data_IF_190958164397
#
_entry.id   IF_190958164397
#
_cell.length_a   1.000
_cell.length_b   1.000
_cell.length_c   1.000
_cell.angle_alpha   90.00
_cell.angle_beta   90.00
_cell.angle_gamma   90.00
#
_symmetry.space_group_name_H-M   'P 1'
#
loop_
_entity.id
_entity.type
_entity.pdbx_description
1 polymer ?
2 non-polymer ?
3 non-polymer ?
4 water ?
#
# COMPACT_ATOMS: atom_id res chain seq x y z
N UNK A 4 -18.40 -3.16 -11.93
CA UNK A 4 -17.20 -3.40 -12.77
C UNK A 4 -16.14 -2.35 -12.47
N UNK A 5 -14.89 -2.79 -12.39
CA UNK A 5 -13.76 -1.88 -12.30
C UNK A 5 -13.40 -1.39 -13.71
N UNK A 6 -13.04 -0.12 -13.76
CA UNK A 6 -12.31 0.44 -14.87
C UNK A 6 -11.21 -0.48 -15.40
N UNK A 7 -10.91 -0.38 -16.68
CA UNK A 7 -9.76 -1.10 -17.24
C UNK A 7 -8.37 -0.83 -16.53
N UNK A 8 -7.97 0.43 -16.39
CA UNK A 8 -6.73 0.70 -15.63
C UNK A 8 -6.91 0.26 -14.15
N UNK A 9 -8.12 0.33 -13.60
CA UNK A 9 -8.33 -0.11 -12.23
C UNK A 9 -8.22 -1.64 -12.08
N UNK A 10 -8.64 -2.38 -13.12
CA UNK A 10 -8.39 -3.82 -13.11
C UNK A 10 -6.88 -4.12 -13.02
N UNK A 11 -6.05 -3.37 -13.75
CA UNK A 11 -4.59 -3.55 -13.67
C UNK A 11 -4.09 -3.21 -12.29
N UNK A 12 -4.59 -2.10 -11.74
CA UNK A 12 -4.29 -1.74 -10.35
C UNK A 12 -4.65 -2.86 -9.35
N UNK A 13 -5.81 -3.49 -9.55
CA UNK A 13 -6.25 -4.56 -8.64
C UNK A 13 -5.30 -5.75 -8.78
N UNK A 14 -4.81 -5.98 -10.00
CA UNK A 14 -3.82 -7.00 -10.22
C UNK A 14 -2.51 -6.69 -9.49
N UNK A 15 -2.05 -5.43 -9.53
CA UNK A 15 -0.84 -5.04 -8.79
C UNK A 15 -1.07 -5.31 -7.27
N UNK A 16 -2.26 -4.96 -6.79
CA UNK A 16 -2.60 -5.15 -5.39
C UNK A 16 -2.53 -6.63 -5.01
N UNK A 17 -3.09 -7.49 -5.86
CA UNK A 17 -3.10 -8.94 -5.64
C UNK A 17 -1.64 -9.43 -5.55
N UNK A 18 -0.78 -8.92 -6.42
CA UNK A 18 0.62 -9.31 -6.35
C UNK A 18 1.28 -8.87 -5.05
N UNK A 19 0.99 -7.65 -4.63
CA UNK A 19 1.58 -7.12 -3.39
C UNK A 19 1.16 -7.89 -2.15
N UNK A 20 -0.02 -8.51 -2.20
CA UNK A 20 -0.55 -9.33 -1.12
C UNK A 20 -0.14 -10.80 -1.20
N UNK A 21 0.55 -11.18 -2.28
CA UNK A 21 0.75 -12.60 -2.62
C UNK A 21 1.99 -13.14 -1.93
N UNK A 22 2.09 -14.45 -1.85
CA UNK A 22 3.18 -15.08 -1.11
C UNK A 22 4.56 -14.68 -1.62
N UNK A 23 4.66 -14.42 -2.92
CA UNK A 23 5.92 -14.03 -3.55
C UNK A 23 6.63 -12.91 -2.80
N UNK A 24 5.86 -11.94 -2.29
CA UNK A 24 6.44 -10.78 -1.66
C UNK A 24 6.33 -10.73 -0.13
N UNK A 25 5.95 -11.87 0.47
CA UNK A 25 5.53 -11.88 1.86
C UNK A 25 6.69 -11.53 2.79
N UNK A 26 7.94 -11.83 2.42
CA UNK A 26 9.09 -11.59 3.33
C UNK A 26 9.27 -10.13 3.67
N UNK A 27 8.84 -9.22 2.78
CA UNK A 27 8.95 -7.77 3.05
C UNK A 27 7.59 -7.08 3.11
N UNK A 28 6.54 -7.68 2.55
CA UNK A 28 5.25 -7.05 2.49
C UNK A 28 4.42 -7.20 3.77
N UNK A 29 4.71 -8.20 4.59
CA UNK A 29 3.79 -8.57 5.66
C UNK A 29 3.44 -7.44 6.66
N UNK A 30 4.37 -6.52 6.95
CA UNK A 30 3.98 -5.45 7.87
C UNK A 30 2.88 -4.55 7.35
N UNK A 31 2.67 -4.58 6.05
CA UNK A 31 1.70 -3.74 5.35
C UNK A 31 0.38 -4.43 5.06
N UNK A 32 0.22 -5.64 5.57
CA UNK A 32 -1.01 -6.41 5.34
C UNK A 32 -2.26 -5.91 6.09
N UNK A 33 -2.04 -5.24 7.22
CA UNK A 33 -3.14 -4.74 8.05
C UNK A 33 -2.75 -3.39 8.62
N UNK A 34 -3.75 -2.64 9.14
CA UNK A 34 -3.40 -1.35 9.75
C UNK A 34 -2.37 -1.53 10.87
N UNK A 35 -1.49 -0.54 11.03
CA UNK A 35 -0.59 -0.53 12.16
C UNK A 35 -1.42 -0.52 13.43
N UNK A 36 -1.16 -1.48 14.32
CA UNK A 36 -1.83 -1.59 15.59
C UNK A 36 -0.89 -0.93 16.61
N UNK A 37 -1.09 0.37 16.80
CA UNK A 37 -0.16 1.18 17.55
C UNK A 37 0.00 0.68 18.97
N UNK A 38 -1.12 0.33 19.60
CA UNK A 38 -1.02 -0.15 20.97
C UNK A 38 -0.35 -1.50 21.07
N UNK A 39 -0.65 -2.42 20.14
CA UNK A 39 0.00 -3.74 20.20
C UNK A 39 1.50 -3.62 20.02
N UNK A 40 1.96 -2.65 19.22
CA UNK A 40 3.40 -2.48 18.97
C UNK A 40 4.07 -1.49 19.91
N UNK A 41 3.27 -0.93 20.82
CA UNK A 41 3.75 0.02 21.82
C UNK A 41 4.27 1.33 21.20
N UNK A 42 3.61 1.74 20.11
CA UNK A 42 3.91 2.97 19.38
C UNK A 42 2.89 3.97 19.83
N UNK A 43 3.10 4.51 21.01
CA UNK A 43 2.02 5.31 21.63
C UNK A 43 1.87 6.69 21.02
N UNK A 44 2.82 7.11 20.17
CA UNK A 44 2.73 8.34 19.40
C UNK A 44 2.34 8.17 17.93
N UNK A 45 2.03 6.94 17.50
CA UNK A 45 1.86 6.67 16.08
C UNK A 45 0.75 7.54 15.46
N UNK A 46 -0.38 7.65 16.14
CA UNK A 46 -1.55 8.36 15.58
C UNK A 46 -1.39 9.88 15.67
N UNK A 47 -0.46 10.33 16.52
CA UNK A 47 -0.08 11.76 16.58
C UNK A 47 0.75 12.17 15.35
N UNK A 48 1.65 11.26 14.95
CA UNK A 48 2.58 11.53 13.82
C UNK A 48 1.92 11.19 12.46
N UNK A 49 1.20 10.06 12.43
CA UNK A 49 0.55 9.56 11.22
C UNK A 49 -0.96 9.82 11.37
N UNK A 50 -1.44 10.86 10.71
CA UNK A 50 -2.81 11.32 10.77
C UNK A 50 -3.75 10.58 9.82
N UNK A 51 -3.19 9.93 8.81
CA UNK A 51 -3.98 9.23 7.79
C UNK A 51 -3.42 7.83 7.57
N UNK A 52 -3.80 6.89 8.42
CA UNK A 52 -3.24 5.56 8.28
C UNK A 52 -3.62 4.91 6.95
N UNK A 53 -2.75 4.06 6.42
CA UNK A 53 -3.04 3.34 5.21
C UNK A 53 -2.24 2.06 5.17
N UNK A 54 -2.81 1.02 4.55
CA UNK A 54 -2.19 -0.30 4.49
C UNK A 54 -2.85 -1.06 3.33
N UNK A 55 -2.30 -2.21 2.98
CA UNK A 55 -2.83 -2.94 1.81
C UNK A 55 -4.26 -3.43 1.98
N UNK A 56 -4.66 -3.81 3.20
CA UNK A 56 -6.05 -4.26 3.40
C UNK A 56 -7.06 -3.15 3.17
N UNK A 57 -6.65 -1.91 3.49
CA UNK A 57 -7.51 -0.76 3.28
C UNK A 57 -7.61 -0.46 1.77
N UNK A 58 -6.47 -0.54 1.08
CA UNK A 58 -6.50 -0.41 -0.39
C UNK A 58 -7.42 -1.47 -1.00
N UNK A 59 -7.34 -2.70 -0.49
CA UNK A 59 -8.26 -3.75 -0.94
C UNK A 59 -9.72 -3.39 -0.66
N UNK A 60 -10.03 -3.01 0.57
CA UNK A 60 -11.42 -2.64 0.92
C UNK A 60 -11.94 -1.60 -0.05
N UNK A 61 -11.14 -0.57 -0.29
CA UNK A 61 -11.54 0.52 -1.16
C UNK A 61 -11.72 0.08 -2.61
N UNK A 62 -10.80 -0.78 -3.10
CA UNK A 62 -10.90 -1.28 -4.45
C UNK A 62 -12.15 -2.13 -4.60
N UNK A 63 -12.36 -3.02 -3.63
CA UNK A 63 -13.51 -3.91 -3.66
C UNK A 63 -14.80 -3.11 -3.58
N UNK A 64 -14.75 -1.99 -2.89
CA UNK A 64 -15.88 -1.11 -2.76
C UNK A 64 -16.05 -0.10 -3.88
N UNK A 65 -15.19 -0.20 -4.89
CA UNK A 65 -15.21 0.66 -6.06
C UNK A 65 -15.06 2.12 -5.69
N UNK A 66 -14.22 2.40 -4.69
CA UNK A 66 -14.04 3.76 -4.20
C UNK A 66 -13.04 4.58 -5.02
N UNK A 67 -12.09 3.94 -5.71
CA UNK A 67 -11.13 4.70 -6.49
C UNK A 67 -11.75 5.13 -7.81
N UNK A 68 -11.67 6.43 -8.11
CA UNK A 68 -12.20 6.92 -9.38
C UNK A 68 -11.29 6.61 -10.57
N UNK A 69 -10.00 6.44 -10.27
CA UNK A 69 -8.99 6.24 -11.28
C UNK A 69 -7.74 5.65 -10.69
N UNK A 70 -6.79 5.27 -11.56
CA UNK A 70 -5.53 4.68 -11.15
C UNK A 70 -4.74 5.63 -10.21
N UNK A 71 -4.84 6.92 -10.46
CA UNK A 71 -4.14 7.92 -9.65
C UNK A 71 -4.60 7.88 -8.21
N UNK A 72 -5.88 7.69 -8.00
CA UNK A 72 -6.40 7.60 -6.64
C UNK A 72 -5.84 6.38 -5.91
N UNK A 73 -5.82 5.25 -6.61
CA UNK A 73 -5.20 4.02 -6.09
C UNK A 73 -3.73 4.23 -5.73
N UNK A 74 -2.98 4.83 -6.65
CA UNK A 74 -1.56 5.02 -6.45
C UNK A 74 -1.31 5.96 -5.25
N UNK A 75 -2.15 6.96 -5.09
CA UNK A 75 -2.00 7.91 -4.00
C UNK A 75 -2.10 7.19 -2.63
N UNK A 76 -3.03 6.24 -2.53
CA UNK A 76 -3.14 5.48 -1.28
C UNK A 76 -1.95 4.56 -1.08
N UNK A 77 -1.50 3.88 -2.14
CA UNK A 77 -0.35 3.00 -1.98
C UNK A 77 0.87 3.83 -1.54
N UNK A 78 1.07 4.97 -2.17
CA UNK A 78 2.19 5.83 -1.79
C UNK A 78 2.04 6.42 -0.38
N UNK A 79 0.80 6.69 0.02
CA UNK A 79 0.53 7.14 1.39
C UNK A 79 1.00 6.10 2.40
N UNK A 80 0.66 4.85 2.13
CA UNK A 80 1.14 3.75 2.97
C UNK A 80 2.68 3.74 3.12
N UNK A 81 3.40 3.84 2.00
CA UNK A 81 4.84 3.88 2.10
C UNK A 81 5.32 5.15 2.83
N UNK A 82 4.76 6.30 2.45
CA UNK A 82 5.17 7.55 3.03
C UNK A 82 4.94 7.58 4.54
N UNK A 83 3.85 6.99 5.01
CA UNK A 83 3.61 6.93 6.46
C UNK A 83 4.77 6.20 7.15
N UNK A 84 5.20 5.09 6.55
CA UNK A 84 6.28 4.31 7.11
C UNK A 84 7.60 5.11 7.17
N UNK A 85 7.92 5.78 6.06
CA UNK A 85 9.08 6.64 6.03
C UNK A 85 9.00 7.81 6.99
N UNK A 86 7.80 8.38 7.13
CA UNK A 86 7.59 9.54 8.00
C UNK A 86 7.82 9.14 9.47
N UNK A 87 7.20 8.04 9.88
CA UNK A 87 7.23 7.65 11.27
C UNK A 87 8.60 7.16 11.74
N UNK A 88 9.28 6.40 10.87
CA UNK A 88 10.44 5.64 11.27
C UNK A 88 11.77 6.33 10.96
N UNK A 89 12.78 6.14 11.82
CA UNK A 89 14.13 6.53 11.43
C UNK A 89 14.53 5.76 10.18
N UNK A 90 15.31 6.37 9.29
CA UNK A 90 15.60 5.75 8.00
C UNK A 90 16.33 4.41 8.07
N UNK A 91 16.99 4.15 9.20
CA UNK A 91 17.74 2.91 9.39
C UNK A 91 16.87 1.78 10.01
N UNK A 92 15.60 2.05 10.27
CA UNK A 92 14.73 1.02 10.80
C UNK A 92 14.53 -0.07 9.74
N UNK A 93 14.47 -1.31 10.21
CA UNK A 93 14.27 -2.45 9.31
C UNK A 93 12.99 -2.32 8.48
N UNK A 94 11.93 -1.78 9.06
CA UNK A 94 10.66 -1.70 8.36
C UNK A 94 10.77 -0.76 7.15
N UNK A 95 11.68 0.23 7.21
CA UNK A 95 11.89 1.14 6.10
C UNK A 95 12.48 0.37 4.90
N UNK A 96 13.43 -0.52 5.16
CA UNK A 96 13.98 -1.35 4.10
C UNK A 96 12.89 -2.24 3.45
N UNK A 97 11.99 -2.76 4.28
CA UNK A 97 10.90 -3.60 3.80
C UNK A 97 9.93 -2.78 2.93
N UNK A 98 9.56 -1.59 3.40
CA UNK A 98 8.71 -0.67 2.64
C UNK A 98 9.34 -0.39 1.28
N UNK A 99 10.65 -0.16 1.29
CA UNK A 99 11.33 0.21 0.06
C UNK A 99 11.33 -0.94 -0.93
N UNK A 100 11.53 -2.15 -0.43
CA UNK A 100 11.50 -3.32 -1.31
C UNK A 100 10.13 -3.50 -1.92
N UNK A 101 9.09 -3.31 -1.14
CA UNK A 101 7.73 -3.40 -1.65
C UNK A 101 7.43 -2.25 -2.61
N UNK A 102 7.96 -1.07 -2.33
CA UNK A 102 7.74 0.05 -3.22
C UNK A 102 8.44 -0.13 -4.57
N UNK A 103 9.60 -0.77 -4.54
CA UNK A 103 10.28 -1.08 -5.79
C UNK A 103 9.35 -1.92 -6.69
N UNK A 104 8.71 -2.94 -6.12
CA UNK A 104 7.74 -3.75 -6.83
C UNK A 104 6.60 -2.88 -7.36
N UNK A 105 6.00 -2.11 -6.46
CA UNK A 105 4.86 -1.31 -6.84
C UNK A 105 5.18 -0.35 -7.99
N UNK A 106 6.22 0.45 -7.82
CA UNK A 106 6.54 1.49 -8.79
C UNK A 106 6.87 0.87 -10.14
N UNK A 107 7.55 -0.28 -10.12
CA UNK A 107 7.86 -0.94 -11.38
C UNK A 107 6.60 -1.45 -12.07
N UNK A 108 5.74 -2.14 -11.32
CA UNK A 108 4.53 -2.65 -11.95
C UNK A 108 3.61 -1.48 -12.41
N UNK A 109 3.47 -0.47 -11.57
CA UNK A 109 2.59 0.65 -11.91
C UNK A 109 3.11 1.39 -13.17
N UNK A 110 4.43 1.57 -13.26
CA UNK A 110 5.03 2.23 -14.41
C UNK A 110 4.88 1.46 -15.69
N UNK A 111 4.82 0.14 -15.60
CA UNK A 111 4.67 -0.75 -16.78
C UNK A 111 3.21 -0.90 -17.23
N UNK A 112 2.28 -0.31 -16.49
CA UNK A 112 0.89 -0.30 -16.90
C UNK A 112 0.79 0.38 -18.27
N UNK A 113 0.32 -0.35 -19.30
CA UNK A 113 0.32 0.28 -20.65
C UNK A 113 -0.57 1.50 -20.73
#
# INVERSE_FOLDING_TARGET
SMGKLSEHLRYCDSILREMLSKKHAAYAWPFYKPVDAEALELHDYHDIIKHPMDLSTVKRKMDGREYPDAQGFAADVRLMFSNCYKYNPPDHEVVAMARKLQDVFEMRFAKMP
#
